data_IF_518074375834
#
_entry.id   IF_518074375834
#
_cell.length_a   1.000
_cell.length_b   1.000
_cell.length_c   1.000
_cell.angle_alpha   90.00
_cell.angle_beta   90.00
_cell.angle_gamma   90.00
#
_symmetry.space_group_name_H-M   'P 1'
#
loop_
_entity.id
_entity.type
_entity.pdbx_description
1 polymer ?
#
# COMPACT_ATOMS: atom_id res chain seq x y z
N UNK A 1 -7.17 25.52 -7.88
CA UNK A 1 -6.56 26.62 -9.16
C UNK A 1 -7.50 26.80 -10.17
N UNK A 2 -8.14 27.36 -10.58
CA UNK A 2 -8.78 27.22 -11.87
C UNK A 2 -8.20 28.70 -12.92
N UNK A 3 -6.79 27.73 -13.45
CA UNK A 3 -6.45 29.06 -15.06
C UNK A 3 -7.33 28.42 -16.08
N UNK A 4 -7.67 28.85 -16.45
CA UNK A 4 -8.87 29.07 -18.02
C UNK A 4 -9.46 28.23 -18.41
N UNK A 5 -10.31 27.98 -17.04
CA UNK A 5 -11.86 27.14 -17.05
C UNK A 5 -11.53 25.77 -16.88
N UNK A 6 -10.13 24.92 -17.00
CA UNK A 6 -9.58 24.22 -16.54
C UNK A 6 -9.35 23.70 -15.36
N UNK A 7 -10.23 22.68 -14.50
CA UNK A 7 -9.65 22.25 -13.26
C UNK A 7 -8.42 21.10 -13.25
N UNK A 8 -7.77 21.50 -12.48
CA UNK A 8 -6.27 21.44 -12.11
C UNK A 8 -5.96 20.32 -10.94
N UNK A 9 -6.20 19.05 -10.61
CA UNK A 9 -5.22 18.57 -9.55
C UNK A 9 -4.10 18.16 -9.14
N UNK A 10 -3.85 18.75 -7.84
CA UNK A 10 -2.28 18.84 -7.68
C UNK A 10 -2.18 17.69 -6.64
N UNK A 11 -1.38 16.85 -6.53
CA UNK A 11 -0.99 16.07 -5.69
C UNK A 11 -0.81 16.61 -4.15
N UNK A 12 -1.10 16.68 -3.10
CA UNK A 12 -1.05 17.30 -1.41
C UNK A 12 0.93 17.57 -1.50
N UNK A 13 1.64 16.47 -1.82
CA UNK A 13 2.94 16.27 -2.01
C UNK A 13 3.72 17.73 -2.52
N UNK A 14 3.20 18.26 -3.49
CA UNK A 14 3.62 19.30 -4.07
C UNK A 14 2.80 20.57 -4.28
N UNK A 15 2.04 20.47 -3.21
CA UNK A 15 1.42 21.48 -2.69
C UNK A 15 2.56 22.67 -1.58
N UNK A 16 2.39 23.86 -1.69
CA UNK A 16 3.19 24.47 -0.49
C UNK A 16 2.61 24.15 1.02
N UNK A 17 3.55 24.79 2.21
CA UNK A 17 3.24 24.22 3.76
C UNK A 17 1.71 24.99 3.75
N UNK A 18 1.89 26.49 3.41
CA UNK A 18 0.21 27.33 3.71
C UNK A 18 -0.58 26.40 2.76
N UNK A 19 -0.61 26.34 1.80
CA UNK A 19 -1.87 26.14 1.14
C UNK A 19 -2.07 24.27 1.54
N UNK A 20 -1.29 23.85 2.45
CA UNK A 20 -1.13 22.28 2.99
C UNK A 20 -2.31 22.52 3.92
N UNK A 21 -1.98 23.54 5.02
CA UNK A 21 -2.65 23.99 6.23
C UNK A 21 -3.51 24.13 6.36
N UNK A 22 -3.77 25.10 5.00
CA UNK A 22 -5.04 25.53 4.90
C UNK A 22 -5.93 24.56 4.10
N UNK A 23 -5.54 23.36 3.22
CA UNK A 23 -6.66 22.40 2.84
C UNK A 23 -7.19 21.37 4.35
N UNK A 24 -5.63 21.13 4.93
CA UNK A 24 -6.07 20.29 6.13
C UNK A 24 -7.11 21.16 6.87
N UNK A 25 -7.07 22.41 7.61
CA UNK A 25 -8.17 23.35 8.27
C UNK A 25 -9.82 22.87 7.66
N UNK A 26 -9.70 23.21 6.00
CA UNK A 26 -11.10 22.73 5.67
C UNK A 26 -11.75 21.43 5.52
N UNK A 27 -10.53 20.61 5.05
CA UNK A 27 -10.76 19.03 5.43
C UNK A 27 -11.76 18.86 7.12
N UNK A 28 -10.80 19.04 7.84
CA UNK A 28 -11.05 18.73 9.13
C UNK A 28 -12.52 19.47 9.46
N UNK A 29 -12.65 20.63 8.88
CA UNK A 29 -14.00 21.52 9.15
C UNK A 29 -15.33 20.48 8.63
N UNK A 30 -14.67 20.00 7.18
CA UNK A 30 -15.98 19.12 6.72
C UNK A 30 -15.85 17.67 6.79
N UNK A 31 -15.16 17.26 7.56
CA UNK A 31 -15.26 15.96 8.08
C UNK A 31 -15.76 15.97 9.79
N UNK A 32 -16.19 17.12 10.96
CA UNK A 32 -16.27 17.27 11.72
C UNK A 32 -17.69 17.33 11.41
N UNK A 33 -18.45 18.37 10.28
CA UNK A 33 -19.91 18.61 9.88
C UNK A 33 -20.34 17.61 9.26
N UNK A 34 -19.75 16.58 8.59
CA UNK A 34 -20.61 15.88 7.10
C UNK A 34 -19.99 14.25 7.82
N UNK A 35 -19.36 13.71 7.88
CA UNK A 35 -18.26 12.27 7.98
C UNK A 35 -18.34 11.77 9.01
N UNK A 36 -17.77 12.44 10.14
CA UNK A 36 -17.49 11.94 11.32
C UNK A 36 -18.92 11.21 12.33
N UNK A 37 -19.68 12.27 12.16
CA UNK A 37 -21.13 11.48 13.13
C UNK A 37 -21.98 10.67 12.15
N UNK A 38 -21.76 11.38 10.82
CA UNK A 38 -22.62 10.31 10.34
C UNK A 38 -22.43 8.93 9.92
N UNK A 39 -21.08 8.89 9.77
CA UNK A 39 -20.89 7.49 9.59
C UNK A 39 -20.90 6.43 10.93
N UNK A 40 -20.59 7.39 11.97
CA UNK A 40 -20.98 6.65 13.49
C UNK A 40 -22.31 6.43 13.65
N UNK A 41 -22.53 7.16 13.06
CA UNK A 41 -24.28 6.67 13.06
C UNK A 41 -24.93 5.32 11.96
N UNK A 42 -24.37 5.45 10.96
CA UNK A 42 -24.31 4.27 10.12
C UNK A 42 -24.19 3.05 10.62
N UNK A 43 -22.73 2.97 11.26
CA UNK A 43 -22.68 1.74 12.26
C UNK A 43 -23.01 1.57 13.18
N UNK A 44 -24.11 2.05 13.95
CA UNK A 44 -24.76 2.09 14.98
C UNK A 44 -23.40 2.50 16.03
N UNK A 45 -22.38 3.06 16.00
CA UNK A 45 -21.40 3.63 16.86
C UNK A 45 -20.91 2.01 17.52
N UNK A 46 -20.57 1.20 16.53
CA UNK A 46 -19.80 -0.13 16.79
C UNK A 46 -18.51 0.08 16.30
N UNK A 47 -18.01 0.43 15.06
CA UNK A 47 -16.83 0.55 14.43
C UNK A 47 -16.02 1.33 15.23
N UNK A 48 -16.32 2.76 15.80
CA UNK A 48 -14.92 3.21 16.45
C UNK A 48 -16.00 4.30 17.17
N UNK A 49 -15.06 5.37 18.41
CA UNK A 49 -15.43 5.98 18.75
C UNK A 49 -14.74 7.45 18.26
N UNK A 50 -15.73 8.78 18.89
CA UNK A 50 -14.64 9.69 18.81
C UNK A 50 -15.08 10.74 19.15
N UNK A 51 -13.92 12.05 19.28
CA UNK A 51 -14.26 13.25 20.27
C UNK A 51 -13.82 14.77 19.02
N UNK A 52 -14.86 15.16 18.69
CA UNK A 52 -15.34 16.42 17.99
C UNK A 52 -13.86 17.45 18.44
N UNK A 53 -14.14 17.65 19.80
CA UNK A 53 -13.21 18.77 21.00
C UNK A 53 -12.05 18.23 20.25
N UNK A 54 -11.57 16.64 20.94
CA UNK A 54 -10.02 16.24 20.89
C UNK A 54 -9.37 16.00 19.47
N UNK A 55 -10.07 15.88 18.57
CA UNK A 55 -10.45 15.70 16.90
C UNK A 55 -9.27 14.65 17.18
N UNK A 56 -10.18 13.45 17.57
CA UNK A 56 -9.91 12.12 17.93
C UNK A 56 -10.99 11.60 17.27
N UNK A 57 -10.14 10.11 16.52
CA UNK A 57 -10.94 9.04 16.59
C UNK A 57 -10.57 7.80 16.78
N UNK A 58 -11.15 7.06 17.57
CA UNK A 58 -10.26 5.46 18.22
C UNK A 58 -10.77 4.25 17.97
N UNK A 59 -10.36 2.93 17.00
CA UNK A 59 -11.05 2.16 17.04
C UNK A 59 -10.68 1.15 17.70
N UNK A 60 -11.53 0.18 18.19
CA UNK A 60 -10.95 -0.80 19.03
C UNK A 60 -9.88 -2.13 18.58
N UNK A 61 -9.42 -3.03 19.17
CA UNK A 61 -8.61 -3.58 18.91
C UNK A 61 -8.88 -4.82 18.05
N UNK A 62 -10.23 -5.08 18.16
CA UNK A 62 -11.09 -6.39 17.52
C UNK A 62 -11.41 -5.73 15.99
N UNK A 63 -12.62 -4.31 15.85
CA UNK A 63 -12.25 -3.65 14.44
C UNK A 63 -10.87 -3.37 13.61
N UNK A 64 -9.90 -3.32 14.50
CA UNK A 64 -8.79 -2.65 13.53
C UNK A 64 -8.12 -4.50 13.19
N UNK A 65 -8.07 -5.49 13.72
CA UNK A 65 -8.37 -6.72 13.23
C UNK A 65 -8.57 -7.07 12.41
N UNK A 66 -10.42 -6.85 12.40
CA UNK A 66 -10.97 -7.29 10.83
C UNK A 66 -11.03 -6.39 9.87
N UNK A 67 -10.69 -4.90 10.13
CA UNK A 67 -10.58 -4.20 9.31
C UNK A 67 -9.66 -4.98 8.32
N UNK A 68 -8.29 -5.05 9.24
CA UNK A 68 -6.48 -5.39 8.38
C UNK A 68 -7.25 -6.58 7.50
N UNK A 69 -8.21 -7.49 8.28
CA UNK A 69 -8.03 -9.27 7.63
C UNK A 69 -9.04 -8.90 6.15
N UNK A 70 -9.87 -7.96 6.45
CA UNK A 70 -10.53 -7.91 5.35
C UNK A 70 -10.34 -6.71 4.59
N UNK A 71 -9.32 -6.09 4.26
CA UNK A 71 -9.18 -4.85 3.63
C UNK A 71 -9.28 -4.56 2.26
N UNK A 72 -8.83 -5.76 1.54
CA UNK A 72 -8.97 -6.08 0.09
C UNK A 72 -10.13 -6.10 -0.57
N UNK A 73 -11.00 -6.99 0.49
CA UNK A 73 -12.69 -7.01 0.43
C UNK A 73 -13.38 -6.19 0.25
N UNK A 74 -13.49 -5.50 1.77
CA UNK A 74 -13.70 -3.51 2.12
C UNK A 74 -13.55 -2.58 0.86
N UNK A 75 -12.50 -2.57 0.10
CA UNK A 75 -11.72 -2.15 -0.60
C UNK A 75 -12.55 -1.90 -2.37
N UNK A 76 -12.44 -2.87 -2.78
CA UNK A 76 -13.60 -3.86 -3.80
C UNK A 76 -15.12 -3.88 -3.47
N UNK A 77 -15.61 -3.39 -2.79
CA UNK A 77 -17.00 -3.14 -1.95
C UNK A 77 -17.35 -2.12 -2.01
N UNK A 78 -16.11 -1.62 -1.81
CA UNK A 78 -16.46 0.45 -1.81
C UNK A 78 -16.19 0.81 -3.18
N UNK A 79 -15.15 0.86 -4.14
CA UNK A 79 -15.17 0.89 -5.23
C UNK A 79 -16.63 0.68 -5.97
N UNK A 80 -16.86 -0.39 -5.56
CA UNK A 80 -18.21 -1.25 -6.66
C UNK A 80 -19.15 -0.31 -6.03
N UNK A 81 -19.56 -0.18 -4.73
CA UNK A 81 -20.29 1.24 -4.42
C UNK A 81 -20.45 2.67 -4.21
N UNK A 82 -19.01 2.71 -4.91
CA UNK A 82 -19.43 4.77 -5.72
C UNK A 82 -19.08 3.93 -7.44
N UNK A 83 -18.65 3.09 -8.05
CA UNK A 83 -19.21 2.73 -9.38
C UNK A 83 -20.54 3.10 -10.09
N UNK A 84 -21.64 2.35 -9.08
CA UNK A 84 -22.54 2.29 -8.93
C UNK A 84 -23.54 3.89 -8.98
N UNK A 85 -23.65 4.90 -8.15
CA UNK A 85 -23.99 6.34 -8.05
C UNK A 85 -23.09 6.64 -9.16
N UNK A 86 -22.02 7.08 -9.58
CA UNK A 86 -21.17 7.65 -10.50
C UNK A 86 -21.86 6.87 -12.40
N UNK A 87 -21.85 5.70 -12.39
CA UNK A 87 -23.08 5.35 -13.91
C UNK A 87 -24.22 5.59 -13.78
N UNK A 88 -24.89 6.30 -12.65
CA UNK A 88 -26.07 6.33 -12.58
C UNK A 88 -26.17 7.80 -12.69
N UNK A 89 -25.56 9.41 -12.88
CA UNK A 89 -24.92 10.29 -13.19
C UNK A 89 -24.59 10.23 -14.28
N UNK A 90 -23.54 9.56 -15.15
CA UNK A 90 -23.04 9.47 -16.56
C UNK A 90 -23.67 8.77 -17.08
N UNK A 91 -24.99 7.98 -17.14
CA UNK A 91 -26.08 7.61 -18.06
C UNK A 91 -25.90 7.65 -19.29
N UNK A 92 -25.96 8.85 -20.19
CA UNK A 92 -25.75 9.36 -21.09
C UNK A 92 -24.42 9.44 -21.69
N UNK A 93 -23.52 9.09 -21.33
CA UNK A 93 -21.94 8.82 -21.49
C UNK A 93 -21.11 7.62 -20.25
N UNK A 94 -21.69 6.57 -20.60
CA UNK A 94 -21.08 5.63 -19.00
C UNK A 94 -19.58 5.13 -19.45
N UNK A 95 -18.70 5.79 -18.56
CA UNK A 95 -17.37 5.27 -18.30
C UNK A 95 -17.24 4.24 -18.57
N UNK A 96 -16.62 3.89 -19.65
CA UNK A 96 -16.44 1.79 -19.85
C UNK A 96 -15.01 1.88 -18.49
N UNK A 97 -15.06 0.59 -18.06
CA UNK A 97 -14.22 0.10 -16.79
C UNK A 97 -13.81 1.49 -15.87
N UNK A 98 -15.41 1.36 -14.79
CA UNK A 98 -15.02 2.66 -14.52
C UNK A 98 -14.60 2.33 -13.32
N UNK A 99 -14.72 1.01 -12.27
CA UNK A 99 -13.81 -0.01 -11.04
C UNK A 99 -12.44 0.22 -11.75
N UNK A 100 -11.89 -0.38 -13.20
CA UNK A 100 -10.60 -0.17 -13.41
C UNK A 100 -9.75 1.27 -12.98
N UNK A 101 -10.85 2.35 -13.52
CA UNK A 101 -10.30 3.79 -13.33
C UNK A 101 -9.95 4.27 -11.62
N UNK A 102 -11.15 3.73 -11.13
CA UNK A 102 -11.31 3.81 -9.67
C UNK A 102 -10.05 3.11 -9.05
N UNK A 103 -9.53 1.63 -9.00
CA UNK A 103 -8.17 1.11 -9.02
C UNK A 103 -7.16 1.72 -9.79
N UNK A 104 -7.20 2.67 -10.54
CA UNK A 104 -6.21 3.54 -11.14
C UNK A 104 -6.09 4.38 -10.36
N UNK A 105 -6.72 5.19 -9.71
CA UNK A 105 -6.45 6.18 -8.99
C UNK A 105 -5.45 5.87 -7.66
N UNK A 106 -5.52 5.00 -7.36
CA UNK A 106 -4.32 4.55 -6.23
C UNK A 106 -3.11 4.66 -6.57
N UNK A 107 -2.28 5.32 -5.58
CA UNK A 107 -0.87 5.26 -5.79
C UNK A 107 -0.20 5.05 -7.08
N UNK A 108 0.60 5.59 -8.07
CA UNK A 108 1.16 4.86 -8.88
C UNK A 108 2.51 3.98 -7.94
N UNK A 109 3.15 3.46 -9.16
CA UNK A 109 3.96 2.41 -7.94
C UNK A 109 5.30 3.85 -8.15
N UNK A 110 5.98 3.82 -7.48
CA UNK A 110 7.15 4.46 -7.37
C UNK A 110 8.69 4.00 -8.32
N UNK A 111 9.46 4.54 -8.58
CA UNK A 111 10.85 4.42 -9.15
C UNK A 111 11.63 3.60 -8.28
N UNK A 112 11.52 2.14 -8.52
CA UNK A 112 12.03 1.24 -7.47
C UNK A 112 14.14 1.46 -7.80
N UNK A 113 14.35 2.04 -8.55
CA UNK A 113 15.75 2.33 -8.50
C UNK A 113 16.94 2.71 -7.30
N UNK A 114 16.26 3.41 -6.64
CA UNK A 114 16.61 3.65 -5.35
C UNK A 114 16.51 2.13 -4.47
N UNK A 115 16.04 1.32 -4.52
CA UNK A 115 15.48 0.32 -3.65
C UNK A 115 16.86 -1.08 -4.50
N UNK A 116 16.79 -0.84 -5.41
CA UNK A 116 17.23 -1.67 -6.39
C UNK A 116 18.90 -1.41 -6.27
N UNK A 117 19.45 -0.03 -5.86
CA UNK A 117 20.37 0.21 -5.74
C UNK A 117 21.03 -0.23 -4.16
N UNK A 118 20.35 -0.14 -3.82
CA UNK A 118 20.44 -0.42 -1.79
C UNK A 118 20.64 -2.08 -1.68
N UNK A 119 19.83 -3.07 -2.19
CA UNK A 119 19.69 -4.63 -2.44
C UNK A 119 21.11 -4.76 -3.34
N UNK A 120 21.88 -4.18 -4.25
CA UNK A 120 22.88 -4.66 -5.14
C UNK A 120 24.17 -4.38 -4.33
N UNK A 121 24.16 -3.22 -3.47
CA UNK A 121 25.31 -2.66 -2.75
C UNK A 121 25.77 -3.40 -1.77
N UNK A 122 24.20 -3.75 -0.48
CA UNK A 122 24.51 -4.43 0.44
C UNK A 122 24.97 -5.71 0.34
N UNK A 123 24.04 -6.49 -0.21
CA UNK A 123 23.92 -8.06 -0.41
C UNK A 123 25.08 -8.79 -1.41
N UNK A 124 26.40 -7.90 -2.05
CA UNK A 124 27.34 -8.21 -2.80
C UNK A 124 25.82 -9.45 -3.87
N UNK A 125 24.84 -9.57 -3.46
CA UNK A 125 24.21 -10.54 -3.84
C UNK A 125 24.21 -10.00 -5.60
N UNK A 126 24.35 -10.59 -6.74
CA UNK A 126 23.84 -10.24 -7.47
C UNK A 126 23.08 -12.16 -8.64
N UNK A 127 22.68 -12.46 -7.60
CA UNK A 127 21.83 -13.56 -8.28
C UNK A 127 20.29 -13.09 -7.77
N UNK A 128 19.22 -14.03 -8.70
CA UNK A 128 18.25 -14.05 -8.73
C UNK A 128 17.73 -14.69 -7.57
N UNK A 129 16.53 -13.86 -6.41
CA UNK A 129 16.43 -14.52 -5.16
C UNK A 129 15.26 -15.89 -5.20
N UNK A 130 14.86 -15.74 -6.38
CA UNK A 130 13.81 -16.81 -6.76
C UNK A 130 14.57 -18.45 -7.91
N UNK A 131 15.21 -18.03 -8.35
CA UNK A 131 15.63 -19.60 -8.74
C UNK A 131 17.43 -19.26 -9.18
N UNK A 132 18.35 -18.50 -7.77
CA UNK A 132 19.71 -18.60 -8.00
C UNK A 132 20.69 -18.27 -8.55
N UNK A 133 19.74 -17.85 -10.45
CA UNK A 133 20.55 -17.57 -11.68
C UNK A 133 21.49 -16.27 -11.08
N UNK A 134 22.61 -15.85 -11.74
CA UNK A 134 23.60 -14.44 -11.63
C UNK A 134 22.28 -13.68 -12.56
N UNK A 135 22.34 -12.32 -11.58
CA UNK A 135 21.72 -11.37 -12.47
C UNK A 135 22.43 -10.83 -13.73
N UNK A 136 22.48 -10.27 -14.68
CA UNK A 136 23.09 -9.56 -15.45
C UNK A 136 22.38 -7.80 -15.45
N UNK A 137 22.55 -7.58 -16.48
CA UNK A 137 21.76 -5.94 -16.56
C UNK A 137 20.63 -5.93 -16.30
N UNK A 138 19.70 -6.63 -16.53
CA UNK A 138 18.18 -6.58 -16.29
C UNK A 138 17.62 -7.17 -15.69
N UNK A 139 18.01 -6.58 -13.91
CA UNK A 139 17.56 -7.02 -12.61
C UNK A 139 16.58 -6.00 -12.66
N UNK A 140 15.01 -6.64 -11.75
CA UNK A 140 13.94 -6.35 -11.56
C UNK A 140 14.15 -6.44 -9.61
N UNK A 141 13.12 -5.64 -9.26
CA UNK A 141 13.10 -5.00 -7.78
C UNK A 141 11.46 -5.90 -8.01
N UNK A 142 11.00 -6.91 -6.62
CA UNK A 142 9.98 -8.13 -6.98
C UNK A 142 9.39 -7.62 -5.53
N UNK A 143 8.25 -7.24 -5.48
CA UNK A 143 7.38 -7.17 -3.98
C UNK A 143 7.42 -8.53 -3.71
N UNK A 144 7.96 -9.18 -2.62
CA UNK A 144 7.94 -10.25 -1.70
C UNK A 144 6.71 -10.79 -1.56
N UNK A 145 5.80 -9.69 -0.62
CA UNK A 145 4.13 -10.07 -0.86
C UNK A 145 3.92 -8.87 -1.38
N UNK A 146 2.67 -9.21 -2.33
CA UNK A 146 2.57 -8.62 -3.99
C UNK A 146 1.85 -6.92 -3.45
N UNK A 147 2.24 -6.36 -3.93
CA UNK A 147 1.60 -4.41 -4.07
C UNK A 147 0.50 -4.17 -3.76
N UNK A 148 -0.39 -5.18 -4.26
CA UNK A 148 -2.20 -5.25 -4.59
C UNK A 148 -2.14 -5.19 -2.67
N UNK A 149 -1.67 -5.95 -1.99
CA UNK A 149 -2.16 -6.25 -0.86
C UNK A 149 -1.58 -4.84 0.14
N UNK A 150 0.07 -5.05 -0.11
CA UNK A 150 0.15 -3.84 0.56
C UNK A 150 0.09 -2.59 0.50
N UNK A 151 0.21 -2.20 -1.05
CA UNK A 151 -0.27 -0.65 -1.26
C UNK A 151 1.38 -0.05 -1.26
N UNK A 152 2.41 -0.34 -0.38
CA UNK A 152 3.37 0.51 -0.31
C UNK A 152 4.67 0.06 -0.93
N UNK A 153 5.67 0.68 -1.27
CA UNK A 153 6.88 0.72 -1.67
C UNK A 153 7.85 1.01 -0.24
N UNK A 154 8.27 -0.70 0.18
CA UNK A 154 8.95 -0.68 1.07
C UNK A 154 10.16 -1.76 1.08
N UNK A 155 11.47 -1.55 1.55
CA UNK A 155 12.63 -1.84 1.50
C UNK A 155 12.82 -3.73 2.04
N UNK A 156 11.92 -3.54 3.28
CA UNK A 156 11.50 -4.86 3.72
C UNK A 156 11.14 -5.93 3.09
N UNK A 157 10.05 -5.31 2.00
CA UNK A 157 9.19 -6.44 1.25
C UNK A 157 9.93 -6.59 -0.50
N UNK A 158 11.08 -6.06 -0.56
CA UNK A 158 11.77 -6.21 -1.88
C UNK A 158 13.05 -7.17 -1.82
N UNK A 159 12.77 -7.83 -2.71
CA UNK A 159 14.20 -8.92 -3.85
C UNK A 159 14.34 -8.15 -5.45
N UNK A 160 16.03 -8.79 -5.34
CA UNK A 160 16.53 -8.85 -6.56
C UNK A 160 15.99 -10.11 -7.20
N UNK A 161 15.18 -9.70 -8.44
CA UNK A 161 15.02 -10.88 -9.18
C UNK A 161 15.15 -10.70 -11.04
N UNK A 162 15.32 -11.99 -11.62
CA UNK A 162 15.58 -11.83 -13.29
C UNK A 162 14.18 -11.63 -13.92
N UNK A 163 13.93 -11.26 -14.55
CA UNK A 163 12.83 -10.89 -15.31
C UNK A 163 11.91 -12.01 -15.65
N UNK A 164 12.57 -13.50 -15.92
CA UNK A 164 11.61 -14.54 -15.93
C UNK A 164 10.95 -14.99 -14.67
N UNK A 165 11.32 -14.85 -13.37
CA UNK A 165 10.75 -15.15 -11.87
C UNK A 165 10.00 -14.30 -12.11
N UNK A 166 10.67 -13.26 -12.35
CA UNK A 166 9.27 -11.52 -11.93
C UNK A 166 7.81 -11.99 -12.09
N UNK A 167 7.79 -11.97 -13.83
CA UNK A 167 6.47 -11.94 -14.57
C UNK A 167 6.31 -13.54 -14.09
N UNK A 168 6.77 -14.55 -14.17
CA UNK A 168 6.15 -15.82 -13.62
C UNK A 168 5.66 -15.59 -12.25
N UNK A 169 6.06 -15.03 -11.36
CA UNK A 169 5.40 -14.77 -10.31
C UNK A 169 4.52 -13.68 -10.14
N UNK A 170 4.80 -12.69 -10.40
CA UNK A 170 3.08 -11.69 -10.64
C UNK A 170 2.76 -10.98 -9.31
N UNK A 171 1.57 -11.77 -8.69
CA UNK A 171 1.24 -11.26 -7.91
C UNK A 171 0.95 -12.74 -6.87
N UNK A 172 1.61 -13.62 -7.05
CA UNK A 172 1.26 -14.39 -6.44
C UNK A 172 2.54 -14.48 -5.14
N UNK A 173 1.93 -15.18 -3.56
CA UNK A 173 3.11 -15.67 -3.10
C UNK A 173 3.87 -16.32 -3.08
N UNK A 174 5.29 -15.59 -2.60
CA UNK A 174 6.25 -16.78 -2.09
C UNK A 174 5.94 -17.73 -1.24
N UNK A 175 6.71 -18.91 -1.57
CA UNK A 175 6.75 -20.38 -0.79
C UNK A 175 6.96 -19.50 0.44
N UNK A 176 6.82 -20.23 1.90
CA UNK A 176 6.88 -20.12 2.82
C UNK A 176 8.11 -20.02 3.50
N UNK A 177 8.68 -21.05 2.86
CA UNK A 177 10.41 -20.69 3.17
C UNK A 177 11.57 -19.67 2.07
N UNK A 178 11.14 -19.29 1.26
CA UNK A 178 11.54 -17.84 0.79
C UNK A 178 10.97 -16.70 1.49
N UNK A 179 10.20 -16.68 2.19
CA UNK A 179 9.40 -15.87 3.16
C UNK A 179 10.43 -15.70 4.43
N UNK A 180 10.62 -16.88 5.10
CA UNK A 180 11.77 -16.78 5.77
C UNK A 180 13.30 -16.39 5.40
N UNK A 181 13.21 -16.36 4.48
CA UNK A 181 15.00 -15.97 4.34
C UNK A 181 14.93 -14.74 4.20
N UNK A 182 13.39 -14.10 3.32
CA UNK A 182 13.36 -12.69 3.79
C UNK A 182 13.23 -12.02 4.93
N UNK A 183 12.70 -13.02 5.95
CA UNK A 183 12.58 -12.01 6.90
C UNK A 183 13.84 -12.70 8.31
N UNK A 184 14.98 -13.43 7.52
CA UNK A 184 15.96 -13.22 8.18
C UNK A 184 17.32 -12.38 7.55
N UNK A 185 17.39 -12.30 6.59
CA UNK A 185 17.83 -11.06 5.97
C UNK A 185 17.28 -9.33 6.08
N UNK A 186 16.35 -9.32 6.61
CA UNK A 186 15.77 -8.25 6.82
C UNK A 186 16.01 -8.01 8.43
N UNK A 187 15.98 -8.68 9.41
CA UNK A 187 16.24 -8.96 10.41
C UNK A 187 18.08 -8.63 10.64
N UNK A 188 18.93 -9.28 9.83
CA UNK A 188 20.38 -8.50 9.58
C UNK A 188 20.17 -7.00 9.03
N UNK A 189 19.40 -6.43 8.31
CA UNK A 189 19.32 -5.51 7.42
C UNK A 189 19.42 -4.38 8.54
N UNK A 190 18.04 -4.78 9.37
CA UNK A 190 17.96 -3.96 10.31
C UNK A 190 18.65 -3.44 11.80
N UNK A 191 19.69 -4.37 11.79
CA UNK A 191 20.85 -4.45 12.92
C UNK A 191 22.18 -4.49 12.85
N UNK A 192 22.58 -4.15 11.15
CA UNK A 192 23.49 -3.80 10.46
C UNK A 192 23.77 -2.23 10.64
N UNK A 193 25.08 -2.02 10.69
CA UNK A 193 26.18 -0.19 10.81
C UNK A 193 25.29 0.46 9.35
N UNK A 194 25.22 -0.53 8.52
CA UNK A 194 24.88 0.12 7.62
C UNK A 194 23.18 0.94 7.52
N UNK A 195 22.71 0.70 8.63
CA UNK A 195 21.15 1.29 8.85
C UNK A 195 21.04 2.61 9.12
N UNK A 196 22.12 3.35 7.90
CA UNK A 196 22.17 4.61 8.45
C UNK A 196 21.04 5.48 7.98
N UNK A 197 20.55 6.18 8.62
CA UNK A 197 18.91 7.65 8.79
C UNK A 197 17.85 6.65 7.97
N UNK A 198 18.35 6.81 6.27
CA UNK A 198 17.47 6.54 5.32
C UNK A 198 16.61 5.63 5.24
N UNK A 199 17.93 3.96 5.91
CA UNK A 199 17.38 2.70 5.55
C UNK A 199 16.36 2.99 7.29
N UNK A 200 16.77 3.16 8.15
CA UNK A 200 15.92 3.17 9.31
C UNK A 200 14.39 3.15 9.48
N UNK A 201 14.25 4.09 8.50
CA UNK A 201 12.72 4.18 8.60
C UNK A 201 11.77 3.66 7.48
N UNK A 202 12.70 3.12 6.89
CA UNK A 202 11.89 2.01 5.86
C UNK A 202 11.64 0.64 7.08
N UNK A 203 12.17 0.71 7.97
CA UNK A 203 12.30 -0.43 9.29
C UNK A 203 11.61 -0.27 10.31
N UNK A 204 10.86 1.45 10.54
CA UNK A 204 10.08 1.73 11.50
C UNK A 204 9.33 1.06 12.31
N UNK A 205 7.99 0.24 11.55
CA UNK A 205 7.37 -0.35 12.13
C UNK A 205 7.56 -1.87 11.06
N UNK A 206 8.49 -1.94 11.04
CA UNK A 206 8.41 -3.41 10.83
C UNK A 206 8.95 -4.71 11.62
N UNK A 207 8.29 -5.70 11.42
CA UNK A 207 8.51 -7.00 12.65
C UNK A 207 8.88 -8.11 11.35
N UNK A 208 9.37 -9.39 11.82
CA UNK A 208 9.28 -10.56 11.12
C UNK A 208 7.60 -11.28 11.19
N UNK A 209 7.19 -11.13 12.38
CA UNK A 209 5.50 -11.51 12.60
C UNK A 209 4.49 -10.98 11.44
N UNK A 210 5.25 -9.12 11.42
CA UNK A 210 4.04 -8.64 10.35
C UNK A 210 4.51 -9.33 9.06
N UNK A 211 5.37 -9.04 9.02
CA UNK A 211 5.69 -9.98 6.95
C UNK A 211 4.94 -11.61 6.79
N UNK A 212 4.98 -12.35 8.43
CA UNK A 212 4.57 -13.74 8.12
C UNK A 212 2.70 -13.61 8.36
N UNK A 213 2.18 -12.68 9.04
CA UNK A 213 0.57 -11.90 9.02
C UNK A 213 0.08 -11.64 8.07
N UNK A 214 0.64 -10.51 7.15
CA UNK A 214 0.62 -10.40 6.01
C UNK A 214 0.69 -11.41 4.71
N UNK A 215 1.70 -11.93 4.58
CA UNK A 215 1.70 -13.58 4.07
C UNK A 215 -0.03 -14.26 3.90
N UNK A 216 -0.02 -14.68 5.39
CA UNK A 216 -1.21 -15.19 5.68
C UNK A 216 -2.80 -14.84 5.24
N UNK A 217 -2.60 -13.43 5.05
CA UNK A 217 -3.90 -12.67 4.89
C UNK A 217 -3.56 -12.31 3.50
N UNK A 218 -2.67 -12.57 2.81
CA UNK A 218 -2.86 -12.83 1.63
C UNK A 218 -3.14 -13.58 0.80
N UNK A 219 -3.04 -15.28 1.64
CA UNK A 219 -3.46 -16.41 1.43
C UNK A 219 -4.88 -16.33 1.14
N UNK A 220 -5.27 -16.24 2.97
CA UNK A 220 -6.70 -15.64 3.20
C UNK A 220 -7.53 -15.21 2.34
N UNK A 221 -6.93 -13.91 1.43
CA UNK A 221 -7.39 -13.25 0.37
C UNK A 221 -7.53 -13.98 -0.82
N UNK A 222 -7.19 -15.25 -1.11
CA UNK A 222 -7.20 -15.73 -2.75
C UNK A 222 -5.89 -15.96 -2.90
N UNK A 223 -4.90 -14.82 -2.54
CA UNK A 223 -3.21 -14.98 -3.20
C UNK A 223 -2.92 -16.17 -3.23
N UNK A 224 -2.72 -16.83 -4.68
CA UNK A 224 -2.04 -18.42 -5.09
C UNK A 224 -0.54 -18.78 -4.74
N UNK A 225 -0.06 -19.72 -4.05
CA UNK A 225 1.45 -19.64 -3.83
C UNK A 225 2.14 -19.89 -5.09
N UNK A 226 3.29 -18.98 -5.62
CA UNK A 226 3.62 -19.64 -6.64
C UNK A 226 4.93 -20.86 -6.05
N UNK A 227 4.72 -21.69 -7.18
CA UNK A 227 4.95 -22.99 -7.02
C UNK A 227 6.42 -23.31 -8.05
#
# INVERSE_FOLDING_TARGET
>A
ASENGVIRYLEYSSLQSDAREALVLEVKKVCKRNVVGALYGDFDGKFYGFSLKEERIWISTVVYAFLLKYKLEIEKLNYYAWAKPLEKINAHNPPTKLVDKLELATPKRNNLSFYRRILQREFEEQCCFYCGRKLNEKVHVDHVIPWQLVREDRLWNFVLACPACNIRKNNRLPKKEMLELVIQRNEIMRVSDMCVNSIAEEFKNYSGDMMVNLWQYAKMGGFREWI
#
